data_IF_190226600236
#
_entry.id   IF_190226600236
#
_cell.length_a   1.000
_cell.length_b   1.000
_cell.length_c   1.000
_cell.angle_alpha   90.00
_cell.angle_beta   90.00
_cell.angle_gamma   90.00
#
_symmetry.space_group_name_H-M   'P 1'
#
loop_
_entity.id
_entity.type
_entity.pdbx_description
1 polymer ?
#
# COMPACT_ATOMS: atom_id res chain seq x y z
N UNK A 1 -12.88 11.17 -1.51
CA UNK A 1 -13.12 11.56 -2.79
C UNK A 1 -14.82 11.57 -1.55
N UNK A 2 -15.89 12.85 -2.16
CA UNK A 2 -16.51 12.65 -1.26
C UNK A 2 -18.13 11.89 -1.83
N UNK A 3 -19.15 12.12 -0.54
CA UNK A 3 -20.03 11.29 -0.53
C UNK A 3 -21.34 11.19 0.08
N UNK A 4 -22.09 11.97 -0.26
CA UNK A 4 -23.62 13.00 0.58
C UNK A 4 -24.71 11.70 1.24
N UNK A 5 -24.81 12.74 2.32
CA UNK A 5 -26.27 12.08 2.87
C UNK A 5 -27.68 12.22 2.21
N UNK A 6 -28.51 11.36 2.31
CA UNK A 6 -29.62 11.52 1.07
C UNK A 6 -30.59 12.83 1.70
N UNK A 7 -31.43 13.54 0.68
CA UNK A 7 -32.01 14.91 0.95
C UNK A 7 -32.12 14.99 0.17
N UNK A 8 -33.12 16.35 -0.35
CA UNK A 8 -34.15 16.32 -1.58
C UNK A 8 -32.86 17.10 -2.57
N UNK A 9 -31.47 17.26 -2.96
CA UNK A 9 -31.02 17.57 -3.51
C UNK A 9 -29.38 16.08 -3.77
N UNK A 10 -29.49 15.15 -2.99
CA UNK A 10 -28.32 14.52 -2.99
C UNK A 10 -28.07 13.86 -4.54
N UNK A 11 -29.27 13.38 -4.85
CA UNK A 11 -28.81 13.19 -6.19
C UNK A 11 -28.20 13.49 -7.60
N UNK A 12 -28.52 14.73 -7.14
CA UNK A 12 -27.80 15.86 -8.56
C UNK A 12 -26.29 15.86 -7.94
N UNK A 13 -26.11 16.54 -6.43
CA UNK A 13 -25.01 17.11 -6.16
C UNK A 13 -23.94 15.69 -5.76
N UNK A 14 -24.29 14.39 -5.38
CA UNK A 14 -23.85 12.97 -5.78
C UNK A 14 -23.30 13.07 -6.74
N UNK A 15 -23.55 13.32 -7.90
CA UNK A 15 -23.26 12.72 -8.89
C UNK A 15 -21.73 13.50 -9.58
N UNK A 16 -22.38 14.23 -9.14
CA UNK A 16 -20.60 16.19 -9.50
C UNK A 16 -19.87 16.38 -8.49
N UNK A 17 -19.95 14.94 -7.15
CA UNK A 17 -18.96 15.14 -6.42
C UNK A 17 -18.31 13.91 -6.29
N UNK A 18 -19.05 13.12 -6.31
CA UNK A 18 -18.12 11.46 -6.30
C UNK A 18 -17.15 11.58 -7.21
N UNK A 19 -16.34 10.98 -6.52
CA UNK A 19 -14.71 10.64 -7.39
C UNK A 19 -14.03 11.86 -6.91
N UNK A 20 -14.50 13.11 -6.48
CA UNK A 20 -13.16 14.15 -6.70
C UNK A 20 -12.84 14.76 -5.52
N UNK A 21 -11.89 15.45 -5.71
CA UNK A 21 -11.02 15.85 -4.23
C UNK A 21 -11.48 17.27 -3.65
N UNK A 22 -11.71 18.36 -4.87
CA UNK A 22 -12.41 19.36 -4.54
C UNK A 22 -13.71 19.63 -5.68
N UNK A 23 -14.60 20.04 -5.83
CA UNK A 23 -15.48 20.50 -6.23
C UNK A 23 -16.21 21.30 -5.95
N UNK A 24 -16.43 22.34 -7.00
CA UNK A 24 -17.75 23.71 -6.76
C UNK A 24 -18.84 23.13 -7.58
N UNK A 25 -20.01 23.53 -6.74
CA UNK A 25 -21.48 23.49 -7.24
C UNK A 25 -21.72 24.88 -7.14
N UNK A 26 -22.49 25.57 -8.71
CA UNK A 26 -23.13 26.86 -8.38
C UNK A 26 -24.45 26.37 -7.89
N UNK A 27 -25.12 27.32 -7.71
CA UNK A 27 -26.26 26.82 -6.87
C UNK A 27 -27.12 27.71 -7.88
N UNK A 28 -28.21 27.38 -8.71
CA UNK A 28 -28.84 28.06 -9.78
C UNK A 28 -30.61 27.63 -9.27
N UNK A 29 -31.27 28.64 -9.84
CA UNK A 29 -32.58 28.52 -9.94
C UNK A 29 -33.46 27.61 -10.06
N UNK A 30 -32.78 27.07 -11.49
CA UNK A 30 -33.97 25.68 -12.00
C UNK A 30 -33.53 24.60 -11.51
N UNK A 31 -32.75 24.59 -10.39
CA UNK A 31 -32.69 23.35 -8.98
C UNK A 31 -33.99 23.82 -7.91
N UNK A 32 -34.73 24.67 -8.00
CA UNK A 32 -35.51 25.37 -6.83
C UNK A 32 -37.65 24.35 -7.19
N UNK A 33 -37.46 23.58 -6.85
CA UNK A 33 -38.63 23.33 -6.08
C UNK A 33 -40.37 24.34 -6.06
N UNK A 34 -39.69 25.45 -5.74
CA UNK A 34 -40.84 26.49 -5.54
C UNK A 34 -40.03 27.83 -5.68
N UNK A 35 -40.01 28.44 -7.02
CA UNK A 35 -39.31 29.56 -7.70
C UNK A 35 -39.99 31.12 -6.77
N UNK A 36 -38.87 31.68 -6.69
CA UNK A 36 -39.12 32.96 -5.97
C UNK A 36 -38.96 33.45 -4.31
N UNK A 37 -38.54 32.59 -3.68
CA UNK A 37 -37.90 32.54 -2.60
C UNK A 37 -36.33 32.28 -2.35
N UNK A 38 -35.68 33.18 -1.74
CA UNK A 38 -34.52 33.01 -1.02
C UNK A 38 -34.22 31.56 -0.08
N UNK A 39 -33.67 30.88 -0.44
CA UNK A 39 -33.46 29.55 0.40
C UNK A 39 -32.23 29.25 0.73
N UNK A 40 -31.46 28.65 2.04
CA UNK A 40 -30.60 28.73 2.12
C UNK A 40 -30.46 26.85 1.43
N UNK A 41 -28.88 26.78 2.09
CA UNK A 41 -28.80 25.56 0.81
C UNK A 41 -27.56 24.82 2.18
N UNK A 42 -28.04 23.86 2.43
CA UNK A 42 -27.31 23.01 3.47
C UNK A 42 -27.06 21.95 2.89
N UNK A 43 -25.70 21.07 2.95
CA UNK A 43 -25.30 19.66 2.19
C UNK A 43 -24.26 19.15 3.75
N UNK A 44 -24.48 18.12 3.79
CA UNK A 44 -23.25 16.90 4.88
C UNK A 44 -22.85 16.17 3.50
N UNK A 45 -21.53 16.05 3.62
CA UNK A 45 -20.64 15.07 2.87
C UNK A 45 -19.65 14.66 3.68
N UNK A 46 -18.89 13.58 3.16
CA UNK A 46 -17.78 13.07 3.79
C UNK A 46 -16.75 12.38 2.79
N UNK A 47 -15.65 12.92 3.50
CA UNK A 47 -14.80 12.32 2.34
C UNK A 47 -13.94 11.28 2.39
N UNK A 48 -13.94 10.31 1.18
CA UNK A 48 -14.13 9.38 1.35
C UNK A 48 -14.57 8.21 2.35
N UNK A 49 -13.63 7.47 3.02
CA UNK A 49 -14.51 6.46 4.35
C UNK A 49 -14.49 7.43 5.76
N UNK A 50 -14.11 8.55 5.49
CA UNK A 50 -14.13 9.10 6.65
C UNK A 50 -15.09 8.91 7.53
N UNK A 51 -15.51 9.11 8.97
CA UNK A 51 -16.58 8.75 9.94
C UNK A 51 -16.82 10.47 9.97
N UNK A 52 -16.20 11.39 10.00
CA UNK A 52 -16.52 12.49 9.79
C UNK A 52 -17.27 13.56 8.64
N UNK A 53 -18.41 14.03 9.13
CA UNK A 53 -19.31 14.80 8.22
C UNK A 53 -18.52 16.26 8.14
N UNK A 54 -18.49 16.38 7.24
CA UNK A 54 -18.33 17.80 6.82
C UNK A 54 -20.00 18.65 6.49
N UNK A 55 -19.80 19.59 6.62
CA UNK A 55 -20.97 20.37 6.32
C UNK A 55 -20.79 21.84 5.83
N UNK A 56 -22.24 22.26 5.05
CA UNK A 56 -21.79 23.47 4.37
C UNK A 56 -23.56 24.13 4.05
N UNK A 57 -23.04 25.17 4.75
CA UNK A 57 -24.66 26.06 5.07
C UNK A 57 -24.07 27.64 4.65
N UNK A 58 -24.86 27.73 3.24
CA UNK A 58 -25.09 28.98 2.72
C UNK A 58 -26.52 29.85 3.14
N UNK A 59 -26.21 30.33 3.47
CA UNK A 59 -28.04 31.38 3.47
C UNK A 59 -28.20 32.40 2.51
N UNK A 60 -29.25 32.34 1.37
CA UNK A 60 -29.63 32.77 0.64
C UNK A 60 -29.06 32.39 -0.55
N UNK A 61 -28.81 31.13 -0.88
CA UNK A 61 -27.90 30.68 -1.34
C UNK A 61 -27.71 30.69 -3.15
N UNK A 62 -28.99 31.20 -3.36
CA UNK A 62 -29.15 31.18 -4.99
C UNK A 62 -27.93 31.94 -5.55
N UNK A 63 -27.40 31.66 -6.67
CA UNK A 63 -26.35 32.57 -7.13
C UNK A 63 -24.81 32.23 -6.44
N UNK A 64 -24.50 31.90 -5.24
CA UNK A 64 -23.87 31.29 -4.33
C UNK A 64 -22.76 29.82 -4.87
N UNK A 65 -21.99 29.96 -4.56
CA UNK A 65 -20.88 27.94 -4.71
C UNK A 65 -20.81 27.73 -3.41
N UNK A 66 -21.72 26.41 -3.62
CA UNK A 66 -20.84 25.32 -2.83
C UNK A 66 -19.87 24.69 -2.97
N UNK A 67 -18.54 24.75 -2.32
CA UNK A 67 -17.44 24.22 -2.26
C UNK A 67 -17.27 22.81 -1.24
N UNK A 68 -17.50 21.83 -2.21
CA UNK A 68 -17.09 20.26 -1.78
C UNK A 68 -15.04 20.75 -1.38
N UNK A 69 -14.74 20.28 -0.26
CA UNK A 69 -13.20 20.25 -0.17
C UNK A 69 -13.04 19.17 0.66
N UNK A 70 -12.10 18.05 0.01
CA UNK A 70 -11.58 16.43 0.60
C UNK A 70 -9.86 16.66 0.37
N UNK A 71 -9.37 17.74 -0.28
CA UNK A 71 -8.06 18.24 -0.17
C UNK A 71 -7.00 17.53 0.91
N UNK A 72 -7.45 18.19 2.59
CA UNK A 72 -7.23 17.40 3.50
C UNK A 72 -7.08 16.35 3.58
N UNK A 73 -7.83 15.47 3.59
CA UNK A 73 -8.13 14.13 3.63
C UNK A 73 -7.36 13.37 2.63
N UNK A 74 -7.67 13.46 1.38
CA UNK A 74 -6.31 13.53 0.11
C UNK A 74 -5.33 13.31 0.60
N UNK A 75 -4.83 14.39 1.60
CA UNK A 75 -3.39 14.95 1.65
C UNK A 75 -3.21 13.67 2.35
N UNK A 76 -3.77 13.00 3.58
CA UNK A 76 -3.78 12.41 4.47
C UNK A 76 -3.09 10.94 3.70
N UNK A 77 -4.84 10.23 2.49
CA UNK A 77 -3.97 9.34 1.59
C UNK A 77 -2.96 9.46 0.79
N UNK A 78 -2.60 10.63 0.32
CA UNK A 78 -1.70 10.38 -0.64
C UNK A 78 -0.08 10.94 0.19
N UNK A 79 -0.54 10.87 1.53
CA UNK A 79 1.21 11.37 2.17
C UNK A 79 1.62 10.23 2.64
N UNK A 80 1.61 8.93 2.45
CA UNK A 80 2.19 7.72 2.92
C UNK A 80 3.65 7.56 1.24
N UNK A 81 4.43 6.84 2.65
CA UNK A 81 6.16 7.11 1.36
C UNK A 81 6.75 6.04 1.90
N UNK A 82 7.25 5.39 0.84
CA UNK A 82 7.64 4.07 1.48
C UNK A 82 9.67 4.24 0.83
N UNK A 83 10.41 3.85 1.34
CA UNK A 83 12.04 4.87 1.33
C UNK A 83 12.53 3.79 1.88
N UNK A 84 13.80 3.32 0.67
CA UNK A 84 14.74 2.54 0.96
C UNK A 84 15.75 3.21 1.41
N UNK A 85 16.28 3.07 2.13
CA UNK A 85 17.55 3.51 3.05
C UNK A 85 19.26 3.21 2.32
N UNK A 86 20.09 3.35 2.27
CA UNK A 86 21.83 2.86 2.38
C UNK A 86 21.69 1.74 3.20
N UNK A 87 20.80 2.08 4.30
CA UNK A 87 21.14 0.31 5.43
C UNK A 87 20.55 -0.88 5.13
N UNK A 88 19.90 -0.86 3.56
CA UNK A 88 18.73 -1.80 3.01
C UNK A 88 17.17 -1.65 3.37
N UNK A 89 17.14 -0.93 4.74
CA UNK A 89 15.92 -1.01 5.29
C UNK A 89 15.00 -0.34 4.81
N UNK A 90 13.58 -0.66 4.39
CA UNK A 90 12.06 -0.21 4.21
C UNK A 90 11.57 0.57 5.12
N UNK A 91 11.30 1.83 4.81
CA UNK A 91 10.27 2.40 6.20
C UNK A 91 9.19 3.27 5.19
N UNK A 92 7.96 2.99 5.53
CA UNK A 92 6.86 3.71 5.29
C UNK A 92 6.65 4.58 6.52
N UNK A 93 6.40 5.80 5.93
CA UNK A 93 5.85 7.12 6.40
C UNK A 93 4.39 7.11 6.15
N UNK A 94 3.83 7.60 7.17
CA UNK A 94 2.64 8.36 7.01
C UNK A 94 2.88 9.91 6.38
N UNK A 95 1.54 10.46 5.94
CA UNK A 95 1.50 11.93 5.64
C UNK A 95 2.22 13.18 6.11
N UNK A 96 3.09 12.74 7.92
CA UNK A 96 3.24 13.07 8.72
C UNK A 96 4.76 13.02 9.00
N UNK A 97 4.92 12.14 8.28
CA UNK A 97 6.54 11.43 7.92
C UNK A 97 7.13 10.73 9.15
N UNK A 98 5.92 10.62 9.89
CA UNK A 98 5.64 9.09 11.07
C UNK A 98 6.22 8.02 10.41
N UNK A 99 7.30 7.28 11.12
CA UNK A 99 7.27 5.50 10.70
C UNK A 99 6.30 4.88 11.97
N UNK A 100 5.68 4.10 10.42
CA UNK A 100 4.70 3.69 10.45
C UNK A 100 4.58 1.99 10.46
N UNK A 101 5.84 1.70 9.44
CA UNK A 101 6.36 0.29 9.38
C UNK A 101 7.65 0.59 9.14
N UNK A 102 8.03 -0.31 9.08
CA UNK A 102 9.88 -1.10 8.41
C UNK A 102 10.33 -2.80 8.27
N UNK A 103 10.72 -2.91 7.10
CA UNK A 103 11.09 -4.14 7.03
C UNK A 103 11.84 -4.69 8.12
N UNK A 104 13.26 -3.72 8.94
CA UNK A 104 14.03 -4.01 9.77
C UNK A 104 15.19 -5.32 9.20
N UNK A 105 15.67 -4.68 7.89
CA UNK A 105 16.59 -5.26 7.02
C UNK A 105 17.70 -4.63 7.25
N UNK A 106 18.94 -4.87 7.22
CA UNK A 106 20.07 -4.36 7.67
C UNK A 106 21.38 -5.22 7.05
N UNK A 107 20.69 -5.92 5.87
CA UNK A 107 22.29 -6.24 4.92
C UNK A 107 22.20 -5.23 3.67
N UNK A 108 23.49 -5.00 3.54
CA UNK A 108 23.49 -4.31 1.82
C UNK A 108 24.96 -5.19 1.28
N UNK A 109 25.05 -4.86 0.31
CA UNK A 109 25.58 -5.19 -1.41
C UNK A 109 27.11 -4.00 -1.57
N UNK A 110 27.61 -4.29 -2.12
CA UNK A 110 28.72 -3.77 -3.20
C UNK A 110 27.49 -2.63 -3.63
N UNK A 111 27.86 -1.41 -3.77
CA UNK A 111 27.24 0.00 -4.25
C UNK A 111 27.83 -0.26 -5.58
N UNK A 112 26.42 -0.29 -6.97
CA UNK A 112 26.93 -0.29 -8.66
C UNK A 112 26.24 1.44 -8.48
N UNK A 113 26.87 1.60 -9.45
CA UNK A 113 26.00 2.87 -10.10
C UNK A 113 24.88 2.35 -10.93
N UNK A 114 24.67 1.57 -11.24
CA UNK A 114 23.10 1.20 -12.15
C UNK A 114 22.01 1.27 -10.64
N UNK A 115 22.33 0.76 -9.73
CA UNK A 115 21.36 0.35 -8.66
C UNK A 115 21.14 2.09 -7.78
N UNK A 116 21.88 2.90 -8.28
CA UNK A 116 21.70 4.64 -7.42
C UNK A 116 20.44 4.68 -7.52
N UNK A 117 19.53 5.04 -6.47
CA UNK A 117 18.39 6.18 -6.45
C UNK A 117 18.46 6.87 -8.21
N UNK A 118 18.90 7.50 -8.35
CA UNK A 118 18.81 8.64 -9.60
C UNK A 118 18.73 7.64 -10.79
N UNK A 119 19.27 6.61 -11.14
CA UNK A 119 19.27 5.56 -12.03
C UNK A 119 17.40 4.69 -11.81
N UNK A 120 16.78 4.84 -10.82
CA UNK A 120 15.61 3.55 -10.60
C UNK A 120 14.94 4.80 -11.40
N UNK A 121 13.26 4.27 -11.22
CA UNK A 121 12.57 4.32 -12.04
C UNK A 121 11.72 6.39 -11.94
N UNK A 122 11.62 6.83 -10.52
CA UNK A 122 11.29 8.07 -10.04
C UNK A 122 12.43 8.08 -10.06
N UNK A 123 13.59 7.89 -10.61
CA UNK A 123 15.26 9.18 -10.17
C UNK A 123 15.07 9.24 -8.20
N UNK A 124 14.82 8.51 -7.70
CA UNK A 124 14.67 9.10 -6.13
C UNK A 124 14.86 7.42 -5.37
N UNK A 125 14.83 7.48 -3.83
CA UNK A 125 15.16 6.19 -3.35
C UNK A 125 13.54 5.95 -2.54
N UNK A 126 12.29 6.31 -2.93
CA UNK A 126 11.12 6.06 -2.40
C UNK A 126 9.76 6.24 -3.41
N UNK A 127 8.87 5.40 -3.12
CA UNK A 127 7.28 5.59 -3.74
C UNK A 127 6.65 6.22 -2.70
N UNK A 128 5.82 6.97 -3.92
CA UNK A 128 4.47 7.92 -2.89
C UNK A 128 3.44 7.04 -3.64
N UNK A 129 1.78 6.83 -2.60
CA UNK A 129 0.76 6.60 -2.58
C UNK A 129 0.55 6.72 -4.34
N UNK A 130 -0.05 5.21 -4.83
CA UNK A 130 -0.63 5.57 -6.35
C UNK A 130 0.68 5.45 -7.07
N UNK A 131 1.86 5.43 -6.78
CA UNK A 131 2.85 4.83 -7.71
C UNK A 131 3.33 3.24 -7.61
N UNK A 132 3.32 2.94 -8.94
CA UNK A 132 3.99 1.57 -9.08
C UNK A 132 5.21 1.19 -9.70
N UNK A 133 5.61 0.23 -9.12
CA UNK A 133 6.53 -0.38 -9.84
C UNK A 133 5.94 -1.58 -10.64
N UNK A 134 6.47 -1.62 -12.18
CA UNK A 134 6.30 -2.60 -13.18
C UNK A 134 6.95 -3.45 -13.10
N UNK A 135 7.01 -4.52 -14.03
CA UNK A 135 8.06 -5.48 -14.13
C UNK A 135 9.70 -5.57 -13.92
N UNK A 136 10.47 -5.64 -13.08
CA UNK A 136 11.82 -5.20 -13.99
C UNK A 136 11.93 -3.32 -13.51
N UNK A 137 11.09 -3.05 -13.48
CA UNK A 137 11.31 -1.72 -12.99
C UNK A 137 11.84 -1.86 -11.09
N UNK A 138 12.46 -0.64 -11.09
CA UNK A 138 13.06 -0.70 -9.55
C UNK A 138 13.17 1.07 -9.42
N UNK A 139 13.80 1.02 -7.61
CA UNK A 139 14.03 2.43 -7.33
C UNK A 139 15.47 1.73 -6.18
N UNK A 140 16.11 2.86 -6.64
CA UNK A 140 17.59 2.58 -6.11
C UNK A 140 18.18 3.00 -4.43
N UNK A 141 18.68 2.36 -3.32
CA UNK A 141 19.20 3.17 -2.57
C UNK A 141 20.37 4.61 -3.00
N UNK A 142 20.60 5.63 -2.42
CA UNK A 142 20.91 6.49 -2.10
C UNK A 142 22.56 6.28 -3.04
N UNK A 143 23.22 5.29 -2.65
CA UNK A 143 24.77 4.37 -3.00
C UNK A 143 24.41 3.79 -3.74
N UNK A 144 23.32 3.08 -4.24
CA UNK A 144 23.41 1.73 -5.00
C UNK A 144 23.93 0.53 -4.36
N UNK A 145 24.04 0.29 -3.07
CA UNK A 145 24.08 -0.56 -2.51
C UNK A 145 22.88 -1.78 -2.39
N UNK A 146 21.46 -1.43 -2.50
CA UNK A 146 20.58 -2.00 -2.49
C UNK A 146 19.62 -1.22 -3.70
N UNK A 147 18.94 -1.86 -3.88
CA UNK A 147 17.68 -1.70 -4.54
C UNK A 147 16.06 -2.18 -4.81
N UNK A 148 15.10 -1.91 -4.70
CA UNK A 148 13.46 -2.23 -4.67
C UNK A 148 13.36 -2.69 -5.75
N UNK A 149 12.65 -3.59 -6.30
CA UNK A 149 12.39 -4.18 -7.71
C UNK A 149 11.17 -5.03 -7.18
N UNK A 150 10.54 -5.35 -8.81
CA UNK A 150 9.06 -5.61 -9.28
C UNK A 150 9.78 -7.40 -9.64
N UNK A 151 10.01 -8.38 -8.85
CA UNK A 151 10.97 -9.20 -9.06
C UNK A 151 10.19 -9.76 -10.52
N UNK A 152 10.89 -10.42 -11.59
CA UNK A 152 10.19 -11.59 -12.45
C UNK A 152 10.64 -12.93 -12.07
N UNK A 153 11.53 -13.32 -11.43
CA UNK A 153 12.39 -14.99 -10.84
C UNK A 153 10.94 -15.56 -10.79
N UNK A 154 11.32 -17.13 -11.28
CA UNK A 154 10.52 -18.22 -11.01
C UNK A 154 9.36 -18.36 -9.76
N UNK A 155 10.22 -17.67 -8.56
CA UNK A 155 9.89 -18.37 -7.63
C UNK A 155 9.21 -16.65 -6.87
N UNK A 156 8.73 -15.48 -7.43
CA UNK A 156 8.19 -14.77 -6.58
C UNK A 156 8.00 -13.64 -8.08
N UNK A 157 6.79 -13.45 -8.25
CA UNK A 157 6.16 -12.13 -8.76
C UNK A 157 6.31 -11.11 -7.14
N UNK A 158 6.86 -10.19 -7.67
CA UNK A 158 6.78 -9.67 -5.62
C UNK A 158 7.73 -8.48 -5.95
N UNK A 159 7.46 -7.75 -5.07
CA UNK A 159 7.91 -6.65 -4.49
C UNK A 159 9.48 -7.17 -3.67
N UNK A 160 10.66 -6.82 -3.94
CA UNK A 160 11.81 -7.63 -3.16
C UNK A 160 13.07 -6.44 -2.80
N UNK A 161 13.68 -6.56 -2.12
CA UNK A 161 15.01 -5.30 -1.77
C UNK A 161 16.20 -6.58 -1.83
N UNK A 162 16.49 -6.18 -3.14
CA UNK A 162 17.91 -6.52 -3.89
C UNK A 162 19.07 -6.08 -3.12
N UNK A 163 20.58 -6.90 -3.34
CA UNK A 163 21.65 -6.39 -2.88
C UNK A 163 22.47 -7.31 -4.30
N UNK A 164 23.85 -6.88 -4.27
CA UNK A 164 24.93 -7.67 -4.88
C UNK A 164 26.45 -8.02 -3.91
N UNK A 165 26.36 -8.77 -3.75
CA UNK A 165 28.21 -9.44 -2.87
C UNK A 165 29.18 -9.26 -3.78
N UNK A 166 30.13 -8.83 -3.14
CA UNK A 166 31.77 -9.62 -3.89
C UNK A 166 32.36 -10.41 -3.16
N UNK A 167 31.94 -11.57 -3.45
CA UNK A 167 32.69 -13.16 -3.00
C UNK A 167 32.22 -14.09 -3.26
N UNK A 168 31.75 -14.32 -4.19
CA UNK A 168 31.67 -15.48 -4.99
C UNK A 168 33.56 -16.47 -4.88
N UNK A 169 33.20 -16.91 -3.94
CA UNK A 169 34.89 -18.10 -4.14
C UNK A 169 34.96 -18.37 -5.59
N UNK A 170 36.24 -18.28 -6.55
CA UNK A 170 35.92 -18.31 -8.00
C UNK A 170 35.02 -20.05 -8.51
N UNK A 171 35.10 -20.73 -7.52
CA UNK A 171 34.26 -22.07 -7.66
C UNK A 171 32.98 -22.00 -7.12
N UNK A 172 32.21 -20.96 -6.51
CA UNK A 172 30.96 -20.93 -6.20
C UNK A 172 30.62 -19.77 -6.88
N UNK A 173 30.20 -19.49 -8.28
CA UNK A 173 29.22 -18.84 -9.02
C UNK A 173 28.29 -19.08 -7.57
N UNK A 174 27.52 -17.75 -7.37
CA UNK A 174 26.67 -16.92 -6.67
C UNK A 174 25.45 -17.81 -6.92
N UNK A 175 25.13 -19.02 -6.75
CA UNK A 175 23.64 -20.18 -6.97
C UNK A 175 23.36 -20.18 -5.68
N UNK A 176 23.85 -19.24 -4.64
CA UNK A 176 22.66 -19.05 -3.86
C UNK A 176 21.26 -18.78 -3.81
N UNK A 177 20.60 -19.65 -3.26
CA UNK A 177 19.24 -19.45 -2.78
C UNK A 177 19.01 -17.92 -2.17
N UNK A 178 19.87 -17.15 -1.00
CA UNK A 178 19.84 -16.21 -0.58
C UNK A 178 20.19 -14.92 -1.07
N UNK A 179 20.69 -14.72 -1.87
CA UNK A 179 21.52 -13.97 -2.35
C UNK A 179 20.73 -13.05 -3.42
N UNK A 180 19.19 -13.35 -3.64
CA UNK A 180 18.09 -12.95 -4.45
C UNK A 180 16.82 -12.18 -3.18
N UNK A 181 17.10 -11.47 -2.27
CA UNK A 181 16.39 -11.05 -1.87
C UNK A 181 16.37 -10.80 0.13
N UNK A 182 16.77 -8.92 0.85
CA UNK A 182 16.68 -9.20 2.18
C UNK A 182 15.37 -8.95 2.66
N UNK A 183 14.26 -8.53 1.34
CA UNK A 183 12.92 -8.95 2.10
C UNK A 183 12.03 -9.00 0.90
N UNK A 184 11.36 -10.01 0.75
CA UNK A 184 10.27 -10.20 -0.05
C UNK A 184 8.91 -9.90 0.82
N UNK A 185 7.65 -9.26 -0.18
CA UNK A 185 6.27 -9.28 0.55
C UNK A 185 6.01 -10.37 0.09
N UNK A 186 5.16 -10.78 0.91
CA UNK A 186 4.57 -12.53 0.42
C UNK A 186 3.64 -12.33 -1.09
N UNK A 187 3.11 -13.65 -1.53
CA UNK A 187 2.74 -14.04 -2.79
C UNK A 187 1.10 -13.26 -2.54
N UNK A 188 0.97 -12.56 -3.25
CA UNK A 188 -0.57 -12.53 -3.51
C UNK A 188 -1.23 -13.34 -4.14
N UNK A 189 -2.64 -13.67 -4.11
CA UNK A 189 -3.31 -14.82 -4.75
C UNK A 189 -3.04 -14.76 -6.09
N UNK A 190 -2.83 -13.40 -6.60
CA UNK A 190 -2.47 -13.02 -8.08
C UNK A 190 -1.37 -14.03 -8.85
N UNK A 191 -0.34 -13.82 -7.57
CA UNK A 191 1.04 -14.74 -8.07
C UNK A 191 0.83 -16.55 -7.81
N UNK A 192 -0.20 -17.05 -7.43
CA UNK A 192 -0.52 -18.18 -7.50
C UNK A 192 -0.92 -18.64 -9.17
N UNK A 193 -2.09 -17.58 -9.16
CA UNK A 193 -2.59 -17.85 -10.63
C UNK A 193 -1.49 -17.74 -11.81
N UNK A 194 -0.70 -17.03 -11.63
CA UNK A 194 0.34 -17.00 -12.89
C UNK A 194 1.62 -17.85 -12.96
N UNK A 195 2.16 -18.46 -11.63
CA UNK A 195 2.02 -19.42 -11.22
C UNK A 195 1.93 -20.75 -12.05
N UNK A 196 0.27 -21.11 -11.93
CA UNK A 196 -0.49 -21.95 -12.79
C UNK A 196 -0.47 -21.83 -14.21
N UNK A 197 -0.66 -20.41 -14.34
CA UNK A 197 -0.87 -19.92 -16.08
C UNK A 197 0.89 -20.68 -16.76
N UNK A 198 1.82 -20.44 -16.10
CA UNK A 198 3.14 -20.67 -16.59
C UNK A 198 3.49 -22.07 -16.71
N UNK A 199 2.99 -22.53 -15.49
CA UNK A 199 3.32 -24.04 -15.26
C UNK A 199 2.55 -24.50 -16.28
N UNK A 200 1.12 -24.49 -17.02
CA UNK A 200 0.39 -25.06 -18.16
C UNK A 200 1.23 -24.46 -19.52
N UNK A 201 2.14 -23.33 -19.37
CA UNK A 201 2.89 -22.98 -21.00
C UNK A 201 4.11 -23.61 -20.62
N UNK A 202 4.74 -24.19 -19.61
CA UNK A 202 5.88 -24.68 -19.37
C UNK A 202 5.59 -26.29 -19.60
N UNK A 203 4.19 -26.71 -19.15
CA UNK A 203 4.19 -28.57 -20.01
C UNK A 203 3.71 -28.69 -21.50
N UNK A 204 3.96 -27.53 -22.06
CA UNK A 204 3.60 -27.34 -23.42
C UNK A 204 4.87 -27.78 -24.70
N UNK A 205 5.88 -27.65 -23.48
CA UNK A 205 7.38 -28.27 -23.79
C UNK A 205 8.90 -29.10 -23.39
N UNK A 206 7.80 -30.46 -23.08
CA UNK A 206 8.34 -31.53 -22.64
C UNK A 206 8.64 -32.38 -23.78
N UNK A 207 9.64 -33.17 -24.42
CA UNK A 207 9.59 -33.58 -25.48
C UNK A 207 9.72 -33.82 -26.96
N UNK A 208 9.59 -31.99 -27.45
CA UNK A 208 9.50 -31.57 -28.77
C UNK A 208 8.29 -31.79 -29.61
N UNK A 209 7.01 -32.40 -28.75
CA UNK A 209 6.06 -32.50 -29.65
C UNK A 209 4.65 -31.67 -28.61
N UNK A 210 4.13 -30.43 -29.98
CA UNK A 210 3.34 -29.86 -29.30
C UNK A 210 1.91 -30.84 -28.83
N UNK A 211 1.53 -30.49 -27.65
CA UNK A 211 0.48 -30.68 -27.17
C UNK A 211 -0.89 -30.84 -28.01
N UNK A 212 -2.12 -31.66 -28.86
CA UNK A 212 -2.77 -31.20 -29.66
C UNK A 212 -3.83 -30.69 -28.91
N UNK A 213 -4.26 -29.54 -29.35
CA UNK A 213 -5.84 -28.99 -28.42
C UNK A 213 -6.52 -30.45 -28.09
N UNK A 214 -6.69 -31.09 -28.74
CA UNK A 214 -7.97 -32.22 -28.73
C UNK A 214 -7.39 -33.16 -27.25
N UNK A 215 -6.41 -33.26 -26.76
CA UNK A 215 -6.11 -33.76 -25.05
C UNK A 215 -7.39 -33.52 -24.56
N UNK A 216 -7.75 -34.24 -24.00
CA UNK A 216 -8.42 -33.76 -22.81
C UNK A 216 -7.82 -33.34 -21.61
N UNK A 217 -7.03 -33.68 -20.86
CA UNK A 217 -6.06 -33.09 -20.00
C UNK A 217 -5.61 -31.47 -20.24
N UNK A 218 -5.50 -31.00 -21.82
CA UNK A 218 -4.78 -29.95 -21.61
C UNK A 218 -6.34 -29.03 -21.73
N UNK A 219 -7.51 -29.89 -22.53
CA UNK A 219 -8.92 -28.96 -21.97
C UNK A 219 -9.43 -29.03 -20.61
N UNK A 220 -9.22 -30.01 -19.83
CA UNK A 220 -9.37 -29.95 -18.30
C UNK A 220 -8.38 -28.73 -17.20
N UNK A 221 -7.26 -28.70 -17.47
CA UNK A 221 -6.11 -27.92 -17.40
C UNK A 221 -7.00 -26.22 -17.83
N UNK A 222 -7.57 -26.36 -18.75
CA UNK A 222 -7.58 -25.32 -19.65
C UNK A 222 -8.83 -24.57 -18.88
N UNK A 223 -9.72 -24.96 -18.41
CA UNK A 223 -11.16 -24.86 -18.12
C UNK A 223 -10.90 -24.76 -16.59
N UNK A 224 -9.73 -25.41 -15.44
CA UNK A 224 -9.84 -25.07 -14.33
C UNK A 224 -8.95 -24.05 -13.96
N UNK A 225 -8.14 -23.68 -15.07
CA UNK A 225 -7.37 -22.07 -15.12
C UNK A 225 -8.67 -20.89 -15.43
N UNK A 226 -9.43 -21.17 -16.60
CA UNK A 226 -10.38 -20.19 -16.72
C UNK A 226 -11.74 -19.75 -15.63
N UNK A 227 -11.65 -20.96 -14.79
CA UNK A 227 -12.38 -21.19 -13.85
C UNK A 227 -12.17 -20.44 -12.21
N UNK A 228 -10.97 -20.76 -12.41
CA UNK A 228 -9.79 -19.87 -11.30
C UNK A 228 -9.81 -18.08 -11.62
N UNK A 229 -9.41 -17.94 -12.79
CA UNK A 229 -9.10 -16.30 -13.40
C UNK A 229 -10.98 -16.05 -13.34
N UNK A 230 -11.99 -16.55 -13.82
CA UNK A 230 -13.44 -16.22 -13.67
C UNK A 230 -13.48 -15.76 -12.26
N UNK A 231 -13.21 -16.84 -10.95
CA UNK A 231 -13.32 -16.66 -9.72
C UNK A 231 -12.41 -15.75 -9.44
N UNK A 232 -11.57 -15.13 -9.40
CA UNK A 232 -10.34 -13.98 -9.39
C UNK A 232 -11.18 -12.88 -9.60
N UNK A 233 -11.48 -12.75 -10.96
CA UNK A 233 -12.17 -11.53 -11.67
C UNK A 233 -13.30 -11.14 -11.08
N UNK A 234 -14.04 -12.17 -10.69
CA UNK A 234 -15.78 -12.29 -9.59
C UNK A 234 -14.91 -11.78 -7.89
N UNK A 235 -14.57 -12.52 -7.07
CA UNK A 235 -13.59 -12.03 -5.98
C UNK A 235 -13.33 -10.47 -5.98
N UNK A 236 -12.18 -10.28 -7.32
CA UNK A 236 -12.18 -8.88 -7.63
C UNK A 236 -13.14 -7.91 -7.56
N UNK A 237 -14.42 -7.91 -8.04
CA UNK A 237 -15.70 -7.49 -7.97
C UNK A 237 -16.54 -7.35 -6.61
N UNK A 238 -16.20 -8.60 -6.00
CA UNK A 238 -16.73 -8.59 -4.63
C UNK A 238 -16.54 -8.88 -3.57
N UNK A 239 -15.30 -8.20 -3.15
CA UNK A 239 -14.73 -7.88 -1.86
C UNK A 239 -15.04 -8.89 -0.85
N UNK A 240 -13.86 -9.80 -1.05
CA UNK A 240 -13.45 -10.75 0.18
C UNK A 240 -12.24 -10.64 0.72
N UNK A 241 -11.05 -10.17 0.15
CA UNK A 241 -9.78 -9.35 0.08
C UNK A 241 -9.93 -8.75 1.13
N UNK A 242 -10.68 -8.13 1.47
CA UNK A 242 -11.03 -6.88 2.84
C UNK A 242 -10.93 -7.42 4.23
N UNK A 243 -11.36 -9.06 3.99
CA UNK A 243 -11.31 -10.13 5.64
C UNK A 243 -9.80 -10.34 5.73
N UNK A 244 -9.23 -10.66 4.86
CA UNK A 244 -8.04 -11.34 4.63
C UNK A 244 -7.13 -10.68 4.84
N UNK A 245 -7.06 -9.12 4.50
CA UNK A 245 -6.29 -7.86 4.14
C UNK A 245 -6.28 -7.37 5.42
N UNK A 246 -7.95 -7.34 6.19
CA UNK A 246 -8.06 -7.06 7.52
C UNK A 246 -7.29 -7.88 8.53
N UNK A 247 -7.23 -9.43 8.29
CA UNK A 247 -6.88 -9.78 9.29
C UNK A 247 -5.48 -10.16 9.57
N UNK A 248 -4.85 -9.66 8.30
CA UNK A 248 -3.31 -9.44 8.18
C UNK A 248 -3.08 -7.97 9.02
N UNK A 249 -4.12 -6.80 8.31
CA UNK A 249 -3.87 -5.84 9.46
C UNK A 249 -4.07 -5.57 10.26
N UNK A 250 -4.82 -6.44 11.05
CA UNK A 250 -5.55 -7.00 12.48
C UNK A 250 -4.24 -7.49 12.90
N UNK A 251 -3.81 -8.65 12.36
CA UNK A 251 -2.58 -9.46 13.15
C UNK A 251 -0.98 -8.18 13.26
N UNK A 252 -0.73 -7.55 12.18
CA UNK A 252 0.14 -6.35 12.34
C UNK A 252 -0.10 -5.21 13.09
N UNK A 253 -1.73 -4.83 13.51
CA UNK A 253 -1.76 -4.23 14.42
C UNK A 253 -1.94 -5.00 16.11
N UNK A 254 -2.24 -6.22 16.59
CA UNK A 254 -1.71 -6.77 17.62
C UNK A 254 -0.52 -6.70 17.84
N UNK A 255 0.53 -7.05 16.78
CA UNK A 255 1.88 -7.16 16.98
C UNK A 255 2.40 -5.31 17.52
N UNK A 256 1.89 -4.27 16.78
CA UNK A 256 1.73 -3.11 17.26
C UNK A 256 1.44 -3.07 18.83
N UNK A 257 0.67 -3.45 19.43
CA UNK A 257 -0.37 -3.76 20.35
C UNK A 257 1.17 -4.47 21.19
N UNK A 258 1.91 -5.18 21.07
CA UNK A 258 2.87 -5.59 21.67
C UNK A 258 4.30 -5.15 21.88
N UNK A 259 4.22 -4.07 20.47
CA UNK A 259 5.68 -3.55 20.51
C UNK A 259 5.86 -2.85 21.83
N UNK A 260 3.93 -1.63 21.12
CA UNK A 260 4.10 -0.86 22.57
C UNK A 260 4.03 -0.96 23.79
N UNK A 261 3.63 -1.73 24.02
CA UNK A 261 3.76 -2.69 25.51
C UNK A 261 4.86 -2.79 25.61
N UNK A 262 5.71 -3.43 24.84
CA UNK A 262 7.03 -3.42 25.53
C UNK A 262 7.37 -2.31 25.70
N UNK A 263 7.33 -1.04 24.98
CA UNK A 263 7.88 -0.12 25.30
C UNK A 263 7.21 0.75 26.60
N UNK A 264 6.45 0.73 26.48
CA UNK A 264 5.69 0.84 28.27
C UNK A 264 6.55 0.13 29.22
N UNK A 265 6.48 -1.34 29.10
CA UNK A 265 7.73 -1.87 30.12
C UNK A 265 8.62 -1.56 30.37
N UNK A 266 9.58 -1.30 29.09
CA UNK A 266 10.63 -0.98 29.91
C UNK A 266 10.65 0.36 30.46
N UNK A 267 9.89 1.64 29.58
CA UNK A 267 9.95 2.47 30.52
C UNK A 267 9.83 2.65 32.13
N UNK A 268 8.40 1.99 32.16
CA UNK A 268 7.75 2.14 33.94
C UNK A 268 9.25 1.12 34.35
N UNK A 269 10.01 -0.39 33.81
CA UNK A 269 11.32 -0.88 34.85
C UNK A 269 12.34 0.40 34.84
N UNK A 270 12.90 1.26 33.88
CA UNK A 270 13.63 2.17 34.30
C UNK A 270 13.17 3.25 34.87
N UNK A 271 12.14 3.51 35.34
CA UNK A 271 11.45 4.20 36.61
C UNK A 271 11.55 3.94 37.43
N UNK A 272 10.95 2.76 37.66
CA UNK A 272 11.42 1.81 38.92
C UNK A 272 12.65 1.58 39.55
N UNK A 273 13.62 1.43 38.20
CA UNK A 273 14.91 1.85 38.81
C UNK A 273 15.54 2.96 39.39
N UNK A 274 15.37 3.86 38.74
CA UNK A 274 15.90 4.95 39.14
C UNK A 274 14.83 5.30 40.63
N UNK A 275 13.67 4.97 41.15
CA UNK A 275 13.41 5.26 42.40
C UNK A 275 14.04 4.53 43.39
N UNK A 276 14.37 3.43 43.17
CA UNK A 276 15.30 2.74 43.67
C UNK A 276 16.73 2.84 43.86
N UNK A 277 17.28 3.76 43.21
CA UNK A 277 18.28 3.89 43.06
C UNK A 277 18.55 5.05 44.11
N UNK A 278 17.32 6.32 44.27
CA UNK A 278 17.31 7.08 44.93
C UNK A 278 16.78 6.69 46.49
N UNK A 279 16.35 5.71 46.99
CA UNK A 279 15.95 5.34 47.88
C UNK A 279 17.33 4.62 48.73
N UNK A 280 18.05 4.10 48.07
CA UNK A 280 19.45 4.00 47.99
C UNK A 280 20.35 5.06 48.49
N UNK A 281 20.50 6.19 47.87
CA UNK A 281 21.03 6.95 48.15
C UNK A 281 20.73 7.40 49.57
N UNK A 282 19.37 7.96 49.77
CA UNK A 282 18.93 8.23 50.79
C UNK A 282 19.21 7.74 51.93
N UNK A 283 18.86 5.95 51.85
CA UNK A 283 19.46 5.45 53.28
C UNK A 283 21.08 5.45 53.84
N UNK A 284 21.70 5.92 52.67
CA UNK A 284 22.83 5.59 52.79
C UNK A 284 23.49 7.18 53.56
N UNK A 285 22.75 7.79 53.08
CA UNK A 285 23.17 9.45 54.03
C UNK A 285 22.59 9.42 54.91
N UNK A 286 21.67 8.36 55.38
CA UNK A 286 21.11 8.39 57.40
C UNK A 286 21.90 7.27 58.01
#
# INVERSE_FOLDING_TARGET
MASLIPGNWTSIIQNIVNGKITTDYQILNQDNPVPGCAKDFTATYYCGNSTVAKNINIQNALGNTATFDCSAENKMCGGFKLTLGDDGNLILTDYNNVRIWSSNTFKVGVSFDQYKAINGKYKRNFLLAGEMLGVGEFIGSPSGNCYLIMDTSYNGNGLKVKYSSSNCDDNQFGLDENTNGLFSMTSSPYNSLIKDAKTLSNKTLTDGKTLDKTNELYKKHLTDFNLKNNEYIKQSKVAPELDYAISQLSAMDEDRGLVANQYRYNKNMWLIICVLVIFGIIKAIK
#
